data_IF_332822905509
#
_entry.id   IF_332822905509
#
_cell.length_a   1.000
_cell.length_b   1.000
_cell.length_c   1.000
_cell.angle_alpha   90.00
_cell.angle_beta   90.00
_cell.angle_gamma   90.00
#
_symmetry.space_group_name_H-M   'P 1'
#
loop_
_entity.id
_entity.type
_entity.pdbx_description
1 polymer ?
#
# COMPACT_ATOMS: atom_id res chain seq x y z
N UNK A 1 -11.99 1.94 -2.65
CA UNK A 1 -11.45 1.15 -1.67
C UNK A 1 -10.56 1.92 -0.93
N UNK A 2 -10.02 1.16 0.45
CA UNK A 2 -8.84 1.94 1.28
C UNK A 2 -8.03 1.13 1.15
N UNK A 3 -6.50 1.61 0.99
CA UNK A 3 -5.31 0.96 0.95
C UNK A 3 -4.43 1.57 2.44
N UNK A 4 -4.42 0.49 3.24
CA UNK A 4 -3.48 0.86 4.68
C UNK A 4 -2.42 0.24 5.17
N UNK A 5 -1.82 1.15 5.60
CA UNK A 5 -0.55 0.58 6.16
C UNK A 5 -0.81 0.34 7.61
N UNK A 6 -0.22 -1.12 7.72
CA UNK A 6 -0.70 -1.69 9.10
C UNK A 6 0.74 -1.64 10.18
N UNK A 7 2.01 -1.78 9.82
CA UNK A 7 2.86 -2.00 10.34
C UNK A 7 4.43 -1.26 9.34
N UNK A 8 4.20 -0.15 9.54
CA UNK A 8 5.01 0.93 8.49
C UNK A 8 6.85 0.35 9.42
N UNK A 9 6.47 0.15 10.31
CA UNK A 9 7.93 -0.29 11.11
C UNK A 9 9.02 -1.15 10.62
N UNK A 10 8.32 -2.60 10.07
CA UNK A 10 8.76 -3.48 9.37
C UNK A 10 9.43 -3.13 8.23
N UNK A 11 9.27 -1.68 7.55
CA UNK A 11 9.99 -1.54 7.04
C UNK A 11 11.47 -0.26 7.10
N UNK A 12 11.42 -0.09 8.15
CA UNK A 12 12.15 1.32 8.43
C UNK A 12 13.56 0.60 7.64
N UNK A 13 14.68 1.60 7.21
CA UNK A 13 14.24 2.91 7.73
C UNK A 13 13.23 3.78 6.47
N UNK A 14 12.98 2.87 5.45
CA UNK A 14 12.77 3.50 4.05
C UNK A 14 10.99 3.89 4.43
N UNK A 15 10.19 3.53 5.45
CA UNK A 15 9.20 4.25 5.39
C UNK A 15 8.90 5.36 6.59
N UNK A 16 10.27 5.57 7.15
CA UNK A 16 10.37 7.09 7.64
C UNK A 16 9.82 8.26 7.21
N UNK A 17 9.80 8.09 5.58
CA UNK A 17 10.12 9.04 4.70
C UNK A 17 8.74 9.24 3.54
N UNK A 18 8.08 7.59 4.04
CA UNK A 18 6.74 7.17 2.56
C UNK A 18 6.21 6.30 3.39
N UNK A 19 4.57 5.99 3.48
CA UNK A 19 3.85 5.02 3.73
C UNK A 19 4.49 3.48 2.92
N UNK A 20 4.53 2.24 3.47
CA UNK A 20 4.40 1.35 2.79
C UNK A 20 3.72 0.97 1.12
N UNK A 21 2.57 1.50 1.18
CA UNK A 21 1.70 1.82 -0.12
C UNK A 21 2.36 2.40 -0.76
N UNK A 22 4.01 3.36 -0.90
CA UNK A 22 4.13 3.85 -1.75
C UNK A 22 5.99 3.13 -1.96
N UNK A 23 6.08 2.03 -1.69
CA UNK A 23 7.09 1.64 -1.77
C UNK A 23 7.09 0.40 -3.60
N UNK A 24 8.11 0.71 -4.21
CA UNK A 24 8.54 -0.09 -5.68
C UNK A 24 8.40 -1.39 -5.27
N UNK A 25 7.59 -1.88 -6.27
CA UNK A 25 8.18 -3.48 -6.36
C UNK A 25 8.54 -3.62 -7.79
N UNK A 26 9.23 -3.22 -8.53
CA UNK A 26 9.83 -2.90 -9.72
C UNK A 26 9.14 -1.95 -10.35
N UNK A 27 8.74 -1.43 -11.31
CA UNK A 27 8.39 -0.22 -12.16
C UNK A 27 7.26 0.46 -11.36
N UNK A 28 6.30 -0.50 -10.85
CA UNK A 28 5.41 -0.21 -9.74
C UNK A 28 5.78 -0.02 -8.84
N UNK A 29 4.39 1.07 -8.25
CA UNK A 29 4.23 0.71 -5.98
C UNK A 29 3.44 -0.08 -6.02
N UNK A 30 3.72 -0.48 -4.37
CA UNK A 30 2.43 -1.32 -4.29
C UNK A 30 0.95 -0.62 -4.43
N UNK A 31 0.90 0.67 -3.84
CA UNK A 31 -0.72 1.12 -4.03
C UNK A 31 -1.19 0.67 -5.64
N UNK A 32 -0.12 1.14 -6.32
CA UNK A 32 -0.54 1.32 -8.10
C UNK A 32 -0.85 -0.56 -8.16
N UNK A 33 -0.02 -1.27 -7.87
CA UNK A 33 -0.41 -2.57 -8.22
C UNK A 33 -2.15 -3.14 -7.46
N UNK A 34 -2.04 -2.54 -6.18
CA UNK A 34 -3.34 -2.76 -6.00
C UNK A 34 -4.68 -2.47 -6.59
N UNK A 35 -4.21 -0.67 -6.74
CA UNK A 35 -5.42 -0.14 -7.51
C UNK A 35 -5.56 -1.24 -8.98
N UNK A 36 -4.54 -1.23 -9.58
CA UNK A 36 -4.82 -2.34 -10.84
C UNK A 36 -4.94 -3.36 -10.59
N UNK A 37 -5.22 -4.03 -9.88
CA UNK A 37 -5.69 -5.69 -8.96
C UNK A 37 -6.95 -5.40 -9.07
N UNK A 38 -7.34 -4.44 -8.38
CA UNK A 38 -8.97 -4.50 -8.14
C UNK A 38 -9.43 -3.48 -8.71
N UNK A 39 -9.17 -3.07 -10.05
CA UNK A 39 -9.95 -1.77 -10.87
C UNK A 39 -10.50 -1.05 -10.61
N UNK A 40 -9.65 -0.04 -9.25
CA UNK A 40 -10.93 0.68 -8.38
C UNK A 40 -9.45 1.86 -8.44
N UNK A 41 -10.02 2.78 -9.31
CA UNK A 41 -8.64 4.23 -9.26
C UNK A 41 -10.08 5.19 -8.25
N UNK A 42 -10.82 5.23 -7.51
CA UNK A 42 -11.25 5.61 -6.36
C UNK A 42 -10.56 5.30 -5.14
N UNK A 43 -9.61 4.96 -4.84
CA UNK A 43 -8.79 4.75 -3.69
C UNK A 43 -8.00 5.64 -2.56
N UNK A 44 -8.71 5.37 -1.56
CA UNK A 44 -7.85 5.98 -0.48
C UNK A 44 -6.59 5.97 -0.33
N UNK A 45 -6.04 6.08 0.74
CA UNK A 45 -4.81 5.88 1.91
C UNK A 45 -5.09 6.06 3.38
N UNK A 46 -4.51 4.80 3.59
CA UNK A 46 -5.25 5.51 5.17
C UNK A 46 -3.37 5.11 6.04
N UNK A 47 -2.74 5.96 6.14
CA UNK A 47 -0.94 6.13 6.70
C UNK A 47 -0.94 6.58 7.58
N UNK A 48 0.12 6.21 7.98
CA UNK A 48 0.59 6.66 9.64
C UNK A 48 0.61 8.82 9.71
N UNK A 49 -0.14 9.05 10.55
CA UNK A 49 -0.41 10.60 10.77
C UNK A 49 0.80 11.46 10.61
N UNK A 50 2.04 11.26 11.19
CA UNK A 50 3.27 11.89 10.94
C UNK A 50 3.38 11.92 9.53
N UNK A 51 2.76 10.82 8.87
CA UNK A 51 3.24 11.57 7.20
C UNK A 51 1.81 11.99 6.80
N UNK A 52 0.98 12.36 6.95
CA UNK A 52 -0.19 12.92 6.52
C UNK A 52 0.05 14.36 5.64
N UNK A 53 0.56 15.55 6.39
CA UNK A 53 1.00 16.16 5.94
C UNK A 53 1.89 16.45 4.80
N UNK A 54 2.88 15.89 4.49
CA UNK A 54 3.80 15.54 3.41
C UNK A 54 2.95 14.78 2.34
N UNK A 55 2.29 13.67 2.43
CA UNK A 55 2.00 13.43 1.94
C UNK A 55 0.21 14.08 0.81
N UNK A 56 -0.26 15.00 1.85
CA UNK A 56 -1.33 15.74 1.00
C UNK A 56 -0.51 16.58 -0.10
N UNK A 57 0.44 17.32 0.57
CA UNK A 57 1.73 18.23 -0.61
C UNK A 57 1.81 17.13 -2.16
N UNK A 58 2.42 16.14 -1.52
CA UNK A 58 2.30 15.49 -2.91
C UNK A 58 1.39 14.84 -3.85
N UNK A 59 0.33 14.51 -2.93
CA UNK A 59 -1.06 13.98 -3.64
C UNK A 59 -2.09 14.86 -3.06
N UNK A 60 -2.35 15.99 -3.54
CA UNK A 60 -3.16 16.86 -2.87
C UNK A 60 -4.66 16.08 -3.52
N UNK A 61 -5.30 15.60 -4.42
CA UNK A 61 -6.23 14.62 -4.88
C UNK A 61 -6.43 13.92 -3.72
N UNK A 62 -5.73 12.88 -3.26
CA UNK A 62 -5.98 11.74 -2.76
C UNK A 62 -6.56 11.90 -1.49
N UNK A 63 -7.73 10.84 -1.31
CA UNK A 63 -8.19 11.17 -0.06
C UNK A 63 -7.22 10.25 1.11
N UNK A 64 -6.97 11.29 1.77
CA UNK A 64 -5.56 10.52 2.96
C UNK A 64 -6.51 10.45 4.50
N UNK A 65 -6.04 9.18 5.55
CA UNK A 65 -6.82 8.77 6.73
C UNK A 65 -8.51 9.60 7.25
N UNK A 66 -9.21 8.90 6.29
CA UNK A 66 -10.74 9.19 6.15
C UNK A 66 -11.12 7.87 6.49
N UNK A 67 -12.40 8.21 6.96
CA UNK A 67 -12.97 6.84 8.10
C UNK A 67 -14.20 5.85 6.86
N UNK A 68 -13.44 4.74 7.08
CA UNK A 68 -14.26 3.44 5.93
C UNK A 68 -15.77 3.74 6.14
N UNK A 69 -16.16 3.78 4.82
CA UNK A 69 -17.87 3.65 4.33
C UNK A 69 -18.36 2.41 4.61
N UNK A 70 -19.30 1.91 4.82
CA UNK A 70 -20.08 0.96 4.91
C UNK A 70 -20.44 0.19 3.22
N UNK A 71 -19.49 -1.17 3.32
CA UNK A 71 -19.07 -1.55 2.23
C UNK A 71 -17.79 -1.03 1.15
N UNK A 72 -17.09 -0.80 2.23
CA UNK A 72 -15.78 -0.15 1.85
C UNK A 72 -14.72 -1.11 1.62
N UNK A 73 -13.93 -1.76 0.75
CA UNK A 73 -12.97 -3.00 0.90
C UNK A 73 -11.29 -1.93 1.60
N UNK A 74 -11.04 -2.68 2.63
CA UNK A 74 -9.92 -2.49 3.33
C UNK A 74 -8.93 -3.73 2.82
N UNK A 75 -7.89 -3.04 2.23
CA UNK A 75 -6.93 -3.70 2.01
C UNK A 75 -5.47 -3.15 2.57
N UNK A 76 -4.62 -4.27 3.02
CA UNK A 76 -3.63 -3.92 3.76
C UNK A 76 -2.31 -3.60 2.37
N UNK A 77 -1.41 -2.88 2.48
CA UNK A 77 -0.93 -2.26 1.70
C UNK A 77 0.43 -3.50 1.20
N UNK A 78 0.47 -4.19 2.17
CA UNK A 78 1.50 -5.41 2.17
C UNK A 78 0.62 -6.95 1.55
N UNK A 79 1.08 -7.15 0.94
CA UNK A 79 0.79 -8.74 0.03
C UNK A 79 1.42 -9.76 1.08
N UNK A 80 0.47 -10.78 2.09
CA UNK A 80 0.68 -11.48 2.81
C UNK A 80 0.96 -12.66 1.82
N UNK A 81 2.20 -13.46 1.76
CA UNK A 81 3.02 -14.29 0.95
C UNK A 81 2.69 -15.55 1.91
N UNK A 82 1.68 -16.57 0.72
CA UNK A 82 1.47 -17.90 1.27
C UNK A 82 2.59 -18.71 1.04
N UNK A 83 2.68 -19.64 1.62
CA UNK A 83 3.80 -20.49 1.87
C UNK A 83 3.88 -21.14 0.31
N UNK A 84 2.60 -21.30 -0.08
CA UNK A 84 2.70 -21.80 -1.35
C UNK A 84 3.04 -20.71 -2.73
N UNK A 85 3.32 -19.64 -2.33
CA UNK A 85 3.77 -18.20 -3.11
C UNK A 85 5.33 -18.40 -3.25
N UNK A 86 5.90 -18.29 -1.92
CA UNK A 86 7.58 -18.77 -1.32
C UNK A 86 7.68 -19.96 -2.38
N UNK A 87 7.15 -21.19 -2.31
CA UNK A 87 7.67 -22.05 -2.71
C UNK A 87 7.38 -21.78 -4.26
N UNK A 88 6.88 -21.71 -4.83
CA UNK A 88 6.85 -21.15 -6.34
C UNK A 88 7.64 -20.05 -6.98
N UNK A 89 7.74 -19.32 -6.15
CA UNK A 89 9.53 -17.81 -6.72
C UNK A 89 10.68 -18.67 -6.11
N UNK A 90 10.26 -19.89 -5.09
CA UNK A 90 11.66 -20.32 -5.11
C UNK A 90 12.37 -21.29 -6.50
N UNK A 91 11.25 -22.12 -7.05
CA UNK A 91 11.08 -22.86 -8.05
C UNK A 91 10.91 -22.28 -9.40
N UNK A 92 11.87 -21.39 -9.51
CA UNK A 92 11.60 -20.68 -10.60
C UNK A 92 13.40 -20.75 -10.83
N UNK A 93 14.10 -21.46 -11.95
CA UNK A 93 15.58 -21.20 -12.11
C UNK A 93 15.35 -20.34 -13.43
N UNK A 94 16.81 -19.64 -13.27
CA UNK A 94 17.25 -18.53 -13.95
C UNK A 94 17.19 -18.97 -15.25
#
# INVERSE_FOLDING_TARGET
>A
MIIYDDIPQAFYPICLSRPVSDLRCGILKLRQRLTALFKDDDAALWIEPRLEKLWQERLPDWPLNRPAKKGELLINSRIKPRAEVIQAIKALQP
#
